data_IF_167775583522
#
_entry.id   IF_167775583522
#
_cell.length_a   1.000
_cell.length_b   1.000
_cell.length_c   1.000
_cell.angle_alpha   90.00
_cell.angle_beta   90.00
_cell.angle_gamma   90.00
#
_symmetry.space_group_name_H-M   'P 1'
#
loop_
_entity.id
_entity.type
_entity.pdbx_description
1 polymer ?
#
# COMPACT_ATOMS: atom_id res chain seq x y z
N UNK A 1 7.57 28.23 -56.98
CA UNK A 1 7.83 28.67 -56.12
C UNK A 1 6.30 28.48 -55.06
N UNK A 2 5.25 27.80 -56.10
CA UNK A 2 3.81 27.83 -55.06
C UNK A 2 4.19 26.09 -54.71
N UNK A 3 4.52 25.55 -55.48
CA UNK A 3 4.55 23.73 -54.86
C UNK A 3 5.37 23.74 -53.94
N UNK A 4 6.70 24.55 -53.45
CA UNK A 4 7.12 24.16 -52.39
C UNK A 4 6.73 25.21 -50.64
N UNK A 5 5.84 26.26 -51.26
CA UNK A 5 4.50 26.67 -50.20
C UNK A 5 3.67 25.89 -49.87
N UNK A 6 3.38 25.18 -51.11
CA UNK A 6 2.24 23.86 -50.21
C UNK A 6 2.55 22.99 -49.71
N UNK A 7 3.99 22.81 -50.37
CA UNK A 7 4.82 21.52 -49.19
C UNK A 7 4.55 21.57 -47.97
N UNK A 8 5.34 22.97 -47.61
CA UNK A 8 5.46 23.25 -46.21
C UNK A 8 4.96 23.80 -45.15
N UNK A 9 3.62 24.11 -46.08
CA UNK A 9 2.22 24.46 -45.28
C UNK A 9 0.97 23.06 -44.95
N UNK A 10 0.93 22.02 -45.60
CA UNK A 10 0.88 21.10 -45.58
C UNK A 10 1.70 20.11 -44.18
N UNK A 11 3.26 20.54 -44.18
CA UNK A 11 3.71 19.66 -43.86
C UNK A 11 3.77 20.05 -41.77
N UNK A 12 4.03 21.67 -41.86
CA UNK A 12 3.06 22.41 -40.71
C UNK A 12 1.68 22.00 -40.09
N UNK A 13 0.95 21.76 -40.83
CA UNK A 13 -0.78 21.05 -40.87
C UNK A 13 -0.64 20.44 -39.95
N UNK A 14 0.32 19.03 -40.38
CA UNK A 14 0.24 17.38 -39.56
C UNK A 14 1.26 17.40 -39.07
N UNK A 15 2.03 18.53 -38.49
CA UNK A 15 2.92 18.69 -37.45
C UNK A 15 2.11 19.11 -36.42
N UNK A 16 1.29 20.02 -36.64
CA UNK A 16 0.19 20.63 -35.34
C UNK A 16 -0.54 19.59 -35.14
N UNK A 17 -1.13 18.94 -35.88
CA UNK A 17 -2.06 17.96 -35.34
C UNK A 17 -1.33 16.86 -34.91
N UNK A 18 -0.83 16.61 -34.95
CA UNK A 18 0.00 15.83 -34.21
C UNK A 18 1.02 16.11 -32.76
N UNK A 19 1.09 17.37 -32.56
CA UNK A 19 1.15 17.75 -31.20
C UNK A 19 -0.04 18.16 -30.34
N UNK A 20 -1.14 18.37 -31.20
CA UNK A 20 -2.42 18.25 -30.55
C UNK A 20 -2.75 16.93 -29.51
N UNK A 21 -2.72 15.96 -30.71
CA UNK A 21 -2.62 14.51 -30.48
C UNK A 21 -1.61 14.28 -28.99
N UNK A 22 -0.82 14.22 -29.36
CA UNK A 22 0.24 14.22 -28.36
C UNK A 22 0.28 14.95 -26.83
N UNK A 23 -0.60 16.16 -26.43
CA UNK A 23 -0.88 16.69 -25.48
C UNK A 23 -2.31 16.26 -24.84
N UNK A 24 -3.44 15.77 -25.80
CA UNK A 24 -4.07 15.34 -24.95
C UNK A 24 -3.97 13.88 -24.94
N UNK A 25 -3.21 12.97 -25.38
CA UNK A 25 -2.49 11.62 -24.68
C UNK A 25 -2.23 11.66 -23.90
N UNK A 26 -0.91 12.54 -23.30
CA UNK A 26 -0.58 12.74 -22.30
C UNK A 26 -0.87 13.64 -20.98
N UNK A 27 -2.58 14.28 -21.08
CA UNK A 27 -3.27 14.85 -20.35
C UNK A 27 -3.87 13.81 -19.45
N UNK A 28 -4.72 12.35 -20.39
CA UNK A 28 -5.21 11.29 -20.46
C UNK A 28 -4.30 10.68 -19.40
N UNK A 29 -2.91 10.69 -19.76
CA UNK A 29 -2.30 9.37 -19.18
C UNK A 29 -1.54 10.60 -17.44
N UNK A 30 -1.92 11.61 -17.75
CA UNK A 30 -1.84 11.94 -16.30
C UNK A 30 -3.11 12.07 -15.58
N UNK A 31 -3.88 12.02 -16.26
CA UNK A 31 -5.50 12.06 -15.09
C UNK A 31 -5.47 10.75 -14.86
N UNK A 32 -5.43 9.76 -15.47
CA UNK A 32 -5.43 8.43 -15.21
C UNK A 32 -4.67 8.15 -13.68
N UNK A 33 -3.41 8.59 -13.89
CA UNK A 33 -2.37 8.62 -12.86
C UNK A 33 -3.05 9.20 -11.14
N UNK A 34 -3.66 10.47 -11.54
CA UNK A 34 -4.01 11.43 -10.67
C UNK A 34 -5.31 10.52 -9.71
N UNK A 35 -6.08 10.17 -11.20
CA UNK A 35 -7.45 9.46 -10.55
C UNK A 35 -7.25 7.97 -9.59
N UNK A 36 -6.04 7.46 -10.12
CA UNK A 36 -5.25 6.14 -9.23
C UNK A 36 -4.79 6.24 -7.81
N UNK A 37 -4.10 7.47 -7.43
CA UNK A 37 -3.90 8.02 -6.35
C UNK A 37 -4.71 8.45 -5.42
N UNK A 38 -5.68 9.25 -6.33
CA UNK A 38 -6.75 10.23 -5.43
C UNK A 38 -8.15 8.95 -4.65
N UNK A 39 -7.98 7.96 -5.43
CA UNK A 39 -9.02 6.47 -5.34
C UNK A 39 -8.20 5.85 -3.82
N UNK A 40 -6.66 6.04 -4.04
CA UNK A 40 -6.46 4.94 -3.04
C UNK A 40 -5.94 6.02 -1.41
N UNK A 41 -6.38 7.05 -1.50
CA UNK A 41 -5.88 8.07 -0.44
C UNK A 41 -7.71 8.34 0.08
N UNK A 42 -8.81 8.21 -1.07
CA UNK A 42 -10.48 8.08 -0.37
C UNK A 42 -10.78 6.80 0.22
N UNK A 43 -9.73 5.46 -0.13
CA UNK A 43 -9.96 4.26 0.81
C UNK A 43 -9.08 4.33 1.80
N UNK A 44 -8.01 4.97 1.97
CA UNK A 44 -7.21 5.10 3.23
C UNK A 44 -7.99 6.21 3.95
N UNK A 45 -8.70 6.60 3.87
CA UNK A 45 -9.66 7.84 4.55
C UNK A 45 -11.01 6.74 5.31
N UNK A 46 -11.29 5.52 4.95
CA UNK A 46 -12.48 4.48 5.48
C UNK A 46 -12.06 3.87 6.04
N UNK A 47 -10.72 3.55 6.07
CA UNK A 47 -10.23 2.26 6.41
C UNK A 47 -10.09 2.36 8.15
N UNK A 48 -10.62 1.26 9.29
CA UNK A 48 -10.84 1.84 10.03
C UNK A 48 -9.61 1.23 11.11
N UNK A 49 -8.61 0.59 10.54
CA UNK A 49 -6.85 0.99 11.14
C UNK A 49 -6.44 1.84 10.25
N UNK A 50 -5.48 2.56 10.60
CA UNK A 50 -4.74 3.12 10.27
C UNK A 50 -2.99 2.73 10.57
N UNK A 51 -2.54 2.42 11.40
CA UNK A 51 -1.50 1.76 11.73
C UNK A 51 -1.42 0.80 12.55
N UNK A 52 -0.07 -0.05 12.46
CA UNK A 52 0.34 -1.10 13.61
C UNK A 52 1.13 -0.85 14.57
N UNK A 53 1.18 -1.26 15.56
CA UNK A 53 2.45 -0.81 16.28
C UNK A 53 2.84 -2.23 17.07
N UNK A 54 4.59 -2.56 16.82
CA UNK A 54 5.07 -3.79 17.12
C UNK A 54 4.97 -3.71 18.68
N UNK A 55 5.00 -4.97 19.00
CA UNK A 55 4.90 -5.68 20.51
C UNK A 55 6.27 -6.33 20.33
N UNK A 56 6.68 -7.28 19.16
CA UNK A 56 7.78 -8.27 19.56
C UNK A 56 8.32 -8.02 17.78
N UNK A 57 9.54 -8.22 17.80
CA UNK A 57 10.55 -8.04 18.80
C UNK A 57 10.86 -6.92 19.72
N UNK A 58 11.60 -7.13 20.88
CA UNK A 58 11.73 -6.05 21.88
C UNK A 58 12.99 -4.99 20.77
N UNK A 59 13.39 -5.02 20.51
CA UNK A 59 14.22 -4.02 19.69
C UNK A 59 13.44 -3.43 18.34
N UNK A 60 12.61 -3.47 18.65
CA UNK A 60 11.26 -2.78 17.69
C UNK A 60 10.25 -2.14 18.34
N UNK A 61 10.08 -2.53 19.82
CA UNK A 61 9.23 -2.53 20.37
C UNK A 61 8.90 -0.78 20.48
N UNK A 62 7.33 -0.76 20.05
CA UNK A 62 6.64 0.93 20.20
C UNK A 62 6.37 1.14 18.43
N UNK A 63 7.22 0.39 17.05
CA UNK A 63 7.24 1.21 16.26
C UNK A 63 6.30 0.70 15.67
N UNK A 64 6.10 2.46 14.98
CA UNK A 64 4.49 2.31 13.99
C UNK A 64 4.74 2.03 12.83
N UNK A 65 3.98 1.12 11.92
CA UNK A 65 4.08 1.01 10.46
C UNK A 65 2.32 1.60 9.89
N UNK A 66 2.58 2.68 9.64
CA UNK A 66 1.04 3.22 9.20
C UNK A 66 0.88 2.71 7.67
N UNK A 67 -0.48 2.12 7.51
CA UNK A 67 -0.98 1.10 6.37
C UNK A 67 -1.67 1.98 5.22
N UNK A 68 -0.73 2.48 4.22
CA UNK A 68 -0.80 3.04 3.24
C UNK A 68 -1.26 2.63 1.83
N UNK A 69 -2.55 1.96 1.95
CA UNK A 69 -3.35 0.91 0.73
C UNK A 69 -2.75 -0.64 1.17
N UNK A 70 -1.08 -1.36 0.66
CA UNK A 70 -1.05 -2.41 0.69
C UNK A 70 0.78 -2.49 1.39
N UNK A 71 0.52 -3.21 2.26
CA UNK A 71 2.30 -3.03 3.08
C UNK A 71 2.58 -4.70 3.49
N UNK A 72 3.91 -4.84 3.02
CA UNK A 72 4.65 -6.14 3.69
C UNK A 72 5.76 -5.94 4.61
N UNK A 73 5.42 -7.26 5.11
CA UNK A 73 5.78 -7.81 6.46
C UNK A 73 6.75 -8.65 6.22
N UNK A 74 8.22 -9.02 6.38
CA UNK A 74 9.08 -9.70 5.76
C UNK A 74 10.73 -9.62 6.38
N UNK A 75 11.52 -10.80 6.30
CA UNK A 75 12.65 -10.22 6.03
C UNK A 75 13.55 -9.70 4.99
N UNK A 76 12.60 -9.61 3.77
CA UNK A 76 13.25 -8.96 2.61
C UNK A 76 13.56 -7.43 2.71
N UNK A 77 14.58 -7.09 2.10
CA UNK A 77 14.97 -5.95 2.20
C UNK A 77 14.25 -4.93 1.38
N UNK A 78 13.04 -5.33 -0.09
CA UNK A 78 12.16 -4.18 0.01
C UNK A 78 10.86 -4.66 0.49
N UNK A 79 11.10 -5.17 1.98
CA UNK A 79 9.66 -5.22 2.90
C UNK A 79 9.36 -4.20 3.16
N UNK A 80 8.35 -3.70 3.42
CA UNK A 80 8.09 -2.28 4.02
C UNK A 80 8.18 -2.40 5.52
N UNK A 81 7.99 -3.48 5.92
CA UNK A 81 8.62 -3.98 7.75
C UNK A 81 9.54 -4.56 7.10
N UNK A 82 10.94 -4.11 7.42
CA UNK A 82 12.18 -5.13 7.91
C UNK A 82 12.01 -5.74 9.14
N UNK A 83 11.99 -7.25 9.08
CA UNK A 83 12.60 -7.70 10.72
C UNK A 83 13.62 -8.66 10.35
N UNK A 84 14.47 -8.60 10.67
CA UNK A 84 15.61 -9.69 10.85
C UNK A 84 15.66 -10.73 12.01
N UNK A 85 16.30 -11.90 11.78
CA UNK A 85 16.35 -12.65 13.10
C UNK A 85 14.98 -13.76 13.40
N UNK A 86 13.69 -13.26 13.34
CA UNK A 86 12.13 -13.56 13.60
C UNK A 86 11.93 -14.97 12.82
N UNK A 87 12.46 -16.09 12.36
CA UNK A 87 12.31 -16.67 11.36
C UNK A 87 10.66 -16.53 10.05
N UNK A 88 11.10 -15.03 9.88
CA UNK A 88 10.04 -14.54 8.88
C UNK A 88 10.76 -14.86 7.70
N UNK A 89 9.63 -14.81 6.54
CA UNK A 89 10.31 -15.14 4.95
C UNK A 89 10.63 -13.55 4.64
N UNK A 90 10.86 -13.63 2.95
CA UNK A 90 10.40 -12.42 2.52
C UNK A 90 9.14 -11.90 2.43
N UNK A 91 8.55 -10.86 2.23
CA UNK A 91 7.35 -10.77 1.90
C UNK A 91 6.00 -12.06 2.50
N UNK A 92 6.36 -12.02 3.59
CA UNK A 92 5.84 -13.37 4.53
C UNK A 92 4.28 -12.83 4.84
N UNK A 93 4.04 -11.69 4.92
CA UNK A 93 2.97 -11.24 5.49
C UNK A 93 2.33 -10.06 4.70
N UNK A 94 1.47 -9.80 4.33
CA UNK A 94 0.49 -8.57 3.37
C UNK A 94 -0.19 -8.06 4.18
N UNK A 95 -0.35 -6.95 4.29
CA UNK A 95 -1.55 -6.01 4.67
C UNK A 95 -2.36 -5.33 3.47
N UNK A 96 -3.47 -5.45 3.62
CA UNK A 96 -3.99 -4.59 2.49
C UNK A 96 -5.58 -4.38 2.78
N UNK A 97 -5.98 -3.17 2.15
CA UNK A 97 -7.25 -2.97 1.96
C UNK A 97 -8.29 -3.51 1.10
N UNK A 98 -9.00 -3.79 1.58
CA UNK A 98 -10.23 -4.57 0.86
C UNK A 98 -11.44 -3.76 1.11
N UNK A 99 -12.46 -3.35 0.39
CA UNK A 99 -13.16 -2.43 0.73
C UNK A 99 -13.47 -1.51 1.56
N UNK A 100 -12.26 -1.43 2.25
CA UNK A 100 -12.62 -0.92 3.49
C UNK A 100 -12.39 -1.53 4.71
N UNK A 101 -12.15 -2.86 4.50
CA UNK A 101 -11.81 -3.57 5.53
C UNK A 101 -10.59 -4.07 5.25
N UNK A 102 -9.64 -3.48 6.40
CA UNK A 102 -8.28 -4.23 6.26
C UNK A 102 -7.70 -5.65 6.26
N UNK A 103 -7.20 -6.40 5.46
CA UNK A 103 -7.27 -7.70 5.74
C UNK A 103 -5.74 -7.88 5.97
N UNK A 104 -5.32 -8.98 6.36
CA UNK A 104 -3.84 -9.96 6.48
C UNK A 104 -3.86 -11.21 5.87
N UNK A 105 -2.71 -11.06 4.45
CA UNK A 105 -2.81 -12.79 4.35
C UNK A 105 -1.40 -13.46 4.28
N UNK A 106 -0.80 -14.21 4.72
CA UNK A 106 0.27 -14.95 5.11
C UNK A 106 0.50 -15.84 4.23
N UNK A 107 1.80 -15.89 4.29
CA UNK A 107 2.81 -16.82 3.21
C UNK A 107 2.63 -18.74 3.77
N UNK A 108 2.40 -18.49 5.13
CA UNK A 108 2.67 -19.98 6.00
C UNK A 108 1.49 -19.79 7.07
N UNK A 109 0.66 -20.38 7.33
CA UNK A 109 -0.56 -20.26 8.21
C UNK A 109 0.44 -20.91 9.82
N UNK A 110 1.14 -21.53 9.40
CA UNK A 110 1.71 -22.40 10.43
C UNK A 110 3.01 -21.11 11.36
N UNK A 111 2.23 -20.84 12.83
CA UNK A 111 2.54 -19.74 13.74
C UNK A 111 1.56 -18.48 13.30
N UNK A 112 0.57 -17.85 12.78
CA UNK A 112 0.01 -17.44 13.00
C UNK A 112 -1.49 -17.25 13.61
N UNK A 113 -1.63 -16.48 14.91
CA UNK A 113 -2.41 -16.06 15.43
C UNK A 113 -2.84 -15.06 15.14
N UNK A 114 -4.50 -14.65 15.56
CA UNK A 114 -5.11 -13.70 15.90
C UNK A 114 -5.76 -13.17 17.29
N UNK A 115 -5.20 -12.28 18.35
CA UNK A 115 -5.77 -12.17 19.77
C UNK A 115 -5.85 -14.00 20.26
N UNK A 116 -4.22 -14.64 20.00
CA UNK A 116 -3.85 -15.67 20.07
C UNK A 116 -4.66 -17.06 19.80
N UNK A 117 -5.84 -16.63 18.96
CA UNK A 117 -6.31 -18.29 18.14
C UNK A 117 -5.17 -18.31 17.03
N UNK A 118 -5.46 -19.12 16.67
CA UNK A 118 -4.64 -20.29 15.41
C UNK A 118 -5.48 -19.93 14.43
N UNK A 119 -5.44 -19.50 13.17
CA UNK A 119 -6.02 -19.09 12.34
C UNK A 119 -6.03 -19.80 11.36
N UNK A 120 -6.60 -20.73 10.58
CA UNK A 120 -6.69 -21.70 10.01
C UNK A 120 -6.99 -21.41 8.45
N UNK A 121 -6.91 -20.03 8.24
CA UNK A 121 -7.11 -19.41 6.88
C UNK A 121 -6.12 -18.62 6.45
N UNK A 122 -5.43 -18.35 5.58
CA UNK A 122 -4.54 -17.61 4.66
C UNK A 122 -4.50 -16.04 4.92
N UNK A 123 -5.82 -15.48 4.95
CA UNK A 123 -6.24 -14.13 4.74
C UNK A 123 -7.39 -14.44 5.77
N UNK A 124 -7.61 -13.15 6.75
CA UNK A 124 -8.36 -13.00 7.58
C UNK A 124 -8.44 -11.38 7.64
N UNK A 125 -9.52 -10.77 8.04
CA UNK A 125 -9.97 -9.90 8.20
C UNK A 125 -9.39 -9.09 9.30
N UNK A 126 -8.99 -8.16 9.99
CA UNK A 126 -8.63 -7.07 11.00
C UNK A 126 -9.46 -5.93 11.27
N UNK A 127 -9.74 -6.01 12.96
CA UNK A 127 -10.12 -5.37 13.79
C UNK A 127 -9.70 -4.40 14.02
N UNK A 128 -9.66 -2.84 14.72
CA UNK A 128 -9.15 -2.27 15.68
C UNK A 128 -8.81 -2.70 17.26
N UNK A 129 -8.05 -2.92 17.63
CA UNK A 129 -7.51 -3.65 18.85
C UNK A 129 -6.71 -5.23 18.68
N UNK A 130 -7.37 -5.59 17.49
CA UNK A 130 -6.77 -7.17 16.94
C UNK A 130 -4.80 -7.22 17.43
N UNK A 131 -4.35 -8.29 17.80
CA UNK A 131 -3.12 -8.49 18.24
C UNK A 131 -3.09 -9.67 17.71
N UNK A 132 -2.11 -9.43 16.12
CA UNK A 132 -1.70 -10.43 15.71
C UNK A 132 -0.23 -10.86 15.52
N UNK A 133 0.44 -12.05 15.69
CA UNK A 133 1.19 -12.92 15.70
C UNK A 133 1.54 -13.88 14.68
N UNK A 134 2.67 -13.59 14.68
CA UNK A 134 3.36 -14.24 12.97
C UNK A 134 4.58 -14.71 13.23
N UNK A 135 4.76 -16.08 13.73
CA UNK A 135 6.29 -16.21 14.30
C UNK A 135 6.73 -15.69 15.39
N UNK A 136 7.71 -15.27 15.63
CA UNK A 136 8.23 -14.22 16.93
C UNK A 136 8.03 -12.93 16.61
N UNK A 137 7.19 -12.42 15.24
CA UNK A 137 6.89 -11.19 15.50
C UNK A 137 5.25 -10.73 15.51
N UNK A 138 4.72 -9.93 17.01
CA UNK A 138 3.75 -9.17 17.30
C UNK A 138 3.17 -8.01 17.10
N UNK A 139 1.90 -7.68 16.77
CA UNK A 139 2.04 -6.18 16.43
C UNK A 139 0.50 -5.79 17.15
N UNK A 140 0.04 -5.15 17.39
CA UNK A 140 -1.34 -4.39 17.36
C UNK A 140 -2.04 -3.76 16.60
N UNK A 141 -3.25 -3.89 16.18
CA UNK A 141 -3.74 -2.92 15.00
C UNK A 141 -4.52 -1.57 15.04
N UNK A 142 -3.80 -0.25 15.29
CA UNK A 142 -4.84 0.73 15.86
C UNK A 142 -5.46 1.29 15.03
N UNK A 143 -6.57 1.81 15.56
CA UNK A 143 -7.44 2.51 14.69
C UNK A 143 -7.23 3.86 14.93
N UNK A 144 -8.09 5.05 14.41
CA UNK A 144 -7.50 6.39 14.04
C UNK A 144 -7.68 7.17 15.86
N UNK A 145 -8.86 6.50 16.77
CA UNK A 145 -9.08 6.96 18.05
C UNK A 145 -7.67 6.81 18.72
N UNK A 146 -6.86 6.04 18.41
CA UNK A 146 -5.52 5.31 19.40
C UNK A 146 -4.43 6.50 18.96
N UNK A 147 -3.88 7.56 18.52
CA UNK A 147 -2.56 8.24 17.88
C UNK A 147 -3.29 9.43 18.66
N UNK A 148 -3.91 9.85 19.72
CA UNK A 148 -4.42 11.28 20.32
C UNK A 148 -2.88 10.74 21.58
N UNK A 149 -3.21 9.40 21.84
CA UNK A 149 -2.65 9.39 23.19
C UNK A 149 -0.87 9.16 23.34
N UNK A 150 -0.35 9.74 22.02
CA UNK A 150 0.72 9.08 22.18
C UNK A 150 1.84 10.01 22.03
N UNK A 151 1.42 11.46 22.52
CA UNK A 151 2.22 12.65 22.65
C UNK A 151 1.85 13.47 23.47
N UNK A 152 2.06 12.63 24.71
CA UNK A 152 2.47 13.55 25.88
C UNK A 152 4.58 13.59 26.82
#
# INVERSE_FOLDING_TARGET
METAYEMTASLARYLFIAIILFIIAASVVLSAKEGRMMRRARRIARTNIRCIKLIEPQEMYGRRLYINGECTIGSGENDDLTISGCGLLRAHARIFDHAGTVCIKVKRKRFFSINDLAQSSRSVALEPGDTVRIVDVEFICLGPAAEEDGNA
#
